data_IF_111316519753
#
_entry.id   IF_111316519753
#
_cell.length_a   1.000
_cell.length_b   1.000
_cell.length_c   1.000
_cell.angle_alpha   90.00
_cell.angle_beta   90.00
_cell.angle_gamma   90.00
#
_symmetry.space_group_name_H-M   'P 1'
#
loop_
_entity.id
_entity.type
_entity.pdbx_description
1 polymer ?
#
# COMPACT_ATOMS: atom_id res chain seq x y z
N UNK A 1 -9.48 -22.17 -12.02
CA UNK A 1 -10.08 -22.82 -11.11
C UNK A 1 -10.55 -21.32 -10.20
N UNK A 2 -10.49 -20.48 -10.00
CA UNK A 2 -10.90 -19.23 -9.75
C UNK A 2 -11.80 -18.79 -10.51
N UNK A 3 -12.66 -19.26 -11.35
CA UNK A 3 -13.40 -18.56 -12.56
C UNK A 3 -12.81 -16.97 -12.94
N UNK A 4 -11.19 -16.88 -13.37
CA UNK A 4 -11.06 -15.42 -13.61
C UNK A 4 -10.63 -15.88 -15.07
N UNK A 5 -11.38 -14.81 -15.76
CA UNK A 5 -10.65 -14.62 -17.07
C UNK A 5 -9.67 -14.13 -17.72
N UNK A 6 -8.72 -14.65 -18.54
CA UNK A 6 -7.50 -14.73 -19.06
C UNK A 6 -6.80 -15.07 -20.26
N UNK A 7 -6.18 -13.45 -21.05
CA UNK A 7 -5.74 -13.78 -22.14
C UNK A 7 -4.44 -14.53 -22.35
N UNK A 8 -4.13 -14.89 -23.54
CA UNK A 8 -2.74 -15.73 -23.19
C UNK A 8 -2.32 -15.30 -25.22
N UNK A 9 -1.40 -15.60 -25.03
CA UNK A 9 -0.75 -15.25 -26.99
C UNK A 9 -1.39 -13.70 -27.13
N UNK A 10 -0.79 -12.84 -26.18
CA UNK A 10 -1.60 -11.49 -26.72
C UNK A 10 0.33 -10.78 -27.01
N UNK A 11 0.25 -9.59 -27.66
CA UNK A 11 1.35 -8.78 -27.98
C UNK A 11 1.81 -8.35 -26.56
N UNK A 12 1.93 -8.59 -25.40
CA UNK A 12 2.07 -7.53 -24.50
C UNK A 12 2.69 -6.59 -24.63
N UNK A 13 4.39 -6.70 -25.12
CA UNK A 13 5.02 -5.73 -25.27
C UNK A 13 4.49 -4.28 -26.20
N UNK A 14 3.18 -4.87 -27.25
CA UNK A 14 2.84 -3.70 -28.36
C UNK A 14 1.85 -2.60 -27.06
N UNK A 15 1.12 -3.66 -26.35
CA UNK A 15 0.02 -2.90 -25.74
C UNK A 15 0.83 -2.62 -24.69
N UNK A 16 1.84 -2.03 -24.08
CA UNK A 16 3.11 -1.81 -22.86
C UNK A 16 2.93 -0.72 -23.61
N UNK A 17 3.50 -0.62 -25.14
CA UNK A 17 4.36 0.50 -25.43
C UNK A 17 2.37 1.30 -25.73
N UNK A 18 1.53 1.00 -26.19
CA UNK A 18 0.22 1.48 -26.65
C UNK A 18 -0.32 2.43 -25.47
N UNK A 19 -0.05 1.60 -23.99
CA UNK A 19 -0.39 1.99 -22.57
C UNK A 19 0.12 3.23 -22.08
N UNK A 20 1.48 3.25 -22.70
CA UNK A 20 2.63 4.27 -22.69
C UNK A 20 2.30 5.58 -23.68
N UNK A 21 1.81 5.43 -24.77
CA UNK A 21 2.02 6.28 -25.84
C UNK A 21 0.63 7.39 -25.28
N UNK A 22 -0.49 6.64 -25.11
CA UNK A 22 -2.09 6.77 -24.83
C UNK A 22 -2.46 6.71 -23.18
N UNK A 23 -1.83 6.64 -22.11
CA UNK A 23 -1.80 6.53 -20.88
C UNK A 23 -3.15 5.17 -20.48
N UNK A 24 -3.15 5.12 -19.54
CA UNK A 24 -4.19 4.06 -18.95
C UNK A 24 -5.50 4.02 -19.77
N UNK A 25 -6.05 3.09 -20.52
CA UNK A 25 -7.22 2.76 -21.46
C UNK A 25 -7.63 1.92 -20.75
N UNK A 26 -9.29 2.23 -20.64
CA UNK A 26 -10.58 1.53 -20.51
C UNK A 26 -10.81 0.21 -21.11
N UNK A 27 -10.59 -1.06 -20.59
CA UNK A 27 -10.68 -2.14 -21.29
C UNK A 27 -11.51 -3.03 -21.03
N UNK A 28 -11.37 -3.73 -21.70
CA UNK A 28 -13.03 -5.50 -21.42
C UNK A 28 -12.33 -6.26 -21.82
N UNK A 29 -12.19 -7.38 -21.39
CA UNK A 29 -11.74 -9.11 -21.28
C UNK A 29 -12.82 -10.17 -21.20
N UNK A 30 -13.26 -10.53 -22.29
CA UNK A 30 -14.43 -11.43 -22.60
C UNK A 30 -14.16 -13.06 -22.66
N UNK A 31 -14.72 -13.75 -22.19
CA UNK A 31 -14.67 -15.06 -22.75
C UNK A 31 -16.27 -15.38 -23.02
N UNK A 32 -16.30 -16.22 -24.14
CA UNK A 32 -17.73 -16.78 -24.74
C UNK A 32 -17.40 -18.59 -24.78
N UNK A 33 -17.79 -19.50 -24.57
CA UNK A 33 -17.38 -20.93 -25.09
C UNK A 33 -18.26 -21.14 -26.56
N UNK A 34 -18.92 -20.40 -27.49
CA UNK A 34 -19.01 -21.06 -28.48
C UNK A 34 -18.12 -19.57 -29.47
N UNK A 35 -17.34 -19.07 -29.09
CA UNK A 35 -16.84 -17.70 -29.58
C UNK A 35 -17.19 -16.96 -30.01
N UNK A 36 -18.29 -16.31 -29.59
CA UNK A 36 -19.34 -15.24 -30.43
C UNK A 36 -19.30 -14.20 -29.58
N UNK A 37 -18.42 -12.77 -30.01
CA UNK A 37 -18.45 -11.86 -29.55
C UNK A 37 -19.13 -10.28 -30.15
N UNK A 38 -20.30 -10.09 -29.35
CA UNK A 38 -20.49 -8.30 -30.06
C UNK A 38 -19.43 -7.66 -29.43
N UNK A 39 -17.90 -7.19 -30.53
CA UNK A 39 -17.65 -6.21 -30.40
C UNK A 39 -18.09 -4.98 -30.28
N UNK A 40 -18.77 -4.92 -30.68
CA UNK A 40 -19.40 -3.26 -30.42
C UNK A 40 -19.90 -2.80 -29.59
N UNK A 41 -21.04 -4.15 -28.63
CA UNK A 41 -21.39 -3.85 -27.08
C UNK A 41 -19.81 -4.04 -26.36
N UNK A 42 -18.96 -4.56 -26.91
CA UNK A 42 -18.00 -4.59 -25.40
C UNK A 42 -17.03 -3.31 -25.61
N UNK A 43 -16.37 -2.73 -27.12
CA UNK A 43 -16.36 -1.38 -27.15
C UNK A 43 -16.71 -0.56 -26.18
N UNK A 44 -18.40 -0.52 -26.65
CA UNK A 44 -19.03 0.06 -26.14
C UNK A 44 -18.92 0.09 -24.40
N UNK A 45 -19.00 -1.03 -23.57
CA UNK A 45 -18.72 -0.87 -22.50
C UNK A 45 -17.46 -0.78 -22.18
N UNK A 46 -16.52 -0.72 -22.57
CA UNK A 46 -15.38 0.17 -22.05
C UNK A 46 -15.53 1.36 -21.98
N UNK A 47 -15.97 1.94 -22.90
CA UNK A 47 -16.01 3.29 -23.54
C UNK A 47 -16.60 3.72 -22.45
N UNK A 48 -17.57 3.53 -22.10
CA UNK A 48 -18.69 3.55 -20.60
C UNK A 48 -18.54 3.89 -19.86
N UNK A 49 -17.37 3.16 -19.49
CA UNK A 49 -16.97 2.86 -18.25
C UNK A 49 -16.03 4.15 -17.27
N UNK A 50 -16.03 4.52 -16.25
CA UNK A 50 -15.97 5.69 -15.55
C UNK A 50 -14.59 6.01 -15.46
N UNK A 51 -13.57 4.72 -15.15
CA UNK A 51 -12.02 5.07 -15.04
C UNK A 51 -12.08 5.09 -13.54
N UNK A 52 -10.88 4.86 -12.95
CA UNK A 52 -10.80 4.80 -11.23
C UNK A 52 -11.29 6.49 -10.86
N UNK A 53 -11.22 7.56 -11.34
CA UNK A 53 -11.46 8.61 -10.81
C UNK A 53 -12.96 8.56 -9.75
N UNK A 54 -12.52 9.67 -8.54
CA UNK A 54 -14.29 9.50 -8.07
C UNK A 54 -14.42 8.24 -7.54
N UNK A 55 -13.64 6.49 -7.90
CA UNK A 55 -14.01 5.63 -7.25
C UNK A 55 -13.17 5.12 -6.17
N UNK A 56 -14.63 4.77 -4.95
CA UNK A 56 -13.91 4.68 -3.33
C UNK A 56 -14.28 2.82 -3.61
N UNK A 57 -13.03 2.31 -4.08
CA UNK A 57 -12.95 0.63 -4.19
C UNK A 57 -12.61 0.14 -2.74
N UNK A 58 -11.78 1.09 -1.76
CA UNK A 58 -11.70 0.24 -0.53
C UNK A 58 -12.92 0.01 0.23
N UNK A 59 -13.96 0.72 0.08
CA UNK A 59 -15.23 0.28 0.96
C UNK A 59 -15.51 -1.05 0.11
N UNK A 60 -15.60 -1.66 -0.84
CA UNK A 60 -15.91 -2.87 -1.71
C UNK A 60 -15.07 -3.85 -1.37
N UNK A 61 -13.65 -3.85 -0.64
CA UNK A 61 -12.59 -4.91 -0.56
C UNK A 61 -12.44 -5.00 1.03
N UNK A 62 -12.67 -3.76 1.61
CA UNK A 62 -12.48 -4.13 3.43
C UNK A 62 -13.06 -5.03 4.11
N UNK A 63 -12.73 -5.71 5.17
CA UNK A 63 -13.30 -6.40 6.13
C UNK A 63 -14.44 -6.38 6.86
N UNK A 64 -15.38 -7.01 6.67
CA UNK A 64 -17.01 -6.44 7.18
C UNK A 64 -17.03 -6.60 8.59
N UNK A 65 -15.91 -6.89 9.71
CA UNK A 65 -15.91 -7.03 10.62
C UNK A 65 -14.46 -7.26 11.18
N UNK A 66 -14.04 -6.14 12.84
CA UNK A 66 -12.56 -6.67 13.37
C UNK A 66 -11.98 -7.94 13.17
N UNK A 67 -10.78 -8.55 12.92
CA UNK A 67 -10.26 -9.69 12.51
C UNK A 67 -8.89 -9.69 13.34
N UNK A 68 -7.99 -10.81 14.48
CA UNK A 68 -6.76 -10.77 14.54
C UNK A 68 -6.36 -11.59 13.90
N UNK A 69 -4.92 -11.41 13.59
CA UNK A 69 -4.36 -11.90 12.58
C UNK A 69 -3.13 -12.35 13.13
N UNK A 70 -2.82 -13.87 12.97
CA UNK A 70 -1.83 -14.67 13.72
C UNK A 70 -0.55 -15.43 12.46
N UNK A 71 -1.02 -15.37 11.20
CA UNK A 71 -0.28 -15.94 10.31
C UNK A 71 1.00 -15.24 9.72
N UNK A 72 2.21 -16.22 10.04
CA UNK A 72 3.44 -15.21 9.95
C UNK A 72 4.20 -15.76 8.65
N UNK A 73 4.91 -15.27 7.60
CA UNK A 73 5.66 -15.40 6.73
C UNK A 73 5.70 -16.70 6.92
N UNK A 74 5.74 -17.18 5.15
CA UNK A 74 5.89 -18.52 4.64
C UNK A 74 7.68 -18.83 4.93
N UNK A 75 7.80 -19.90 4.88
CA UNK A 75 9.42 -20.44 4.90
C UNK A 75 9.21 -21.81 4.29
N UNK A 76 10.43 -22.30 3.06
CA UNK A 76 10.62 -23.36 2.58
C UNK A 76 10.34 -24.95 3.26
N UNK A 77 9.40 -25.47 3.42
CA UNK A 77 9.48 -26.79 3.83
C UNK A 77 8.71 -26.58 4.96
N UNK A 78 8.29 -25.55 5.53
CA UNK A 78 7.37 -25.69 6.73
C UNK A 78 6.01 -24.76 6.27
N UNK A 79 6.26 -23.92 5.21
CA UNK A 79 4.84 -23.05 4.75
C UNK A 79 4.51 -21.65 5.58
N UNK A 80 3.37 -21.71 5.88
CA UNK A 80 2.76 -20.36 6.35
C UNK A 80 3.02 -20.84 8.16
N UNK A 81 3.80 -20.22 9.35
CA UNK A 81 3.85 -20.49 10.30
C UNK A 81 2.37 -19.80 11.21
N UNK A 82 2.22 -19.57 12.47
CA UNK A 82 1.21 -19.12 13.27
C UNK A 82 2.32 -18.38 14.16
N UNK A 83 2.06 -17.37 14.89
CA UNK A 83 2.90 -16.48 15.68
C UNK A 83 2.31 -17.29 17.24
N UNK A 84 3.57 -17.77 17.82
CA UNK A 84 3.65 -18.07 18.79
C UNK A 84 3.61 -17.10 20.49
N UNK A 85 4.50 -15.65 20.04
CA UNK A 85 4.25 -15.10 21.30
C UNK A 85 4.26 -13.40 20.18
N UNK A 86 3.86 -12.38 21.43
CA UNK A 86 3.42 -11.42 20.28
C UNK A 86 4.00 -10.19 22.08
N UNK A 87 4.82 -8.73 21.28
CA UNK A 87 5.35 -8.15 21.99
C UNK A 87 5.30 -7.08 21.64
N UNK A 88 4.50 -6.79 20.86
CA UNK A 88 3.10 -5.17 20.36
C UNK A 88 2.18 -5.30 19.77
N UNK A 89 1.32 -4.68 19.87
CA UNK A 89 -0.05 -4.45 19.61
C UNK A 89 -0.43 -3.77 17.85
N UNK A 90 -0.64 -3.80 17.13
CA UNK A 90 -0.51 -3.47 15.67
C UNK A 90 -1.86 -3.06 16.06
N UNK A 91 -2.36 -1.98 15.26
CA UNK A 91 -4.22 -1.95 14.54
C UNK A 91 -3.99 -1.45 13.14
N UNK A 92 -4.33 -2.34 12.31
CA UNK A 92 -4.28 -1.95 11.03
C UNK A 92 -5.87 -1.69 9.78
N UNK A 93 -5.38 -0.47 9.55
CA UNK A 93 -6.53 0.03 8.68
C UNK A 93 -6.74 -1.05 7.71
N UNK A 94 -8.02 -1.22 7.17
CA UNK A 94 -8.11 -2.27 5.69
C UNK A 94 -8.64 -1.77 4.65
N UNK A 95 -7.73 -1.01 3.78
CA UNK A 95 -8.03 -0.50 2.68
C UNK A 95 -8.63 -1.31 1.21
N UNK A 96 -7.72 -2.81 1.68
CA UNK A 96 -7.82 -3.51 0.86
C UNK A 96 -6.52 -4.48 1.04
N UNK A 97 -5.95 -4.66 2.19
CA UNK A 97 -4.90 -5.18 2.63
C UNK A 97 -4.39 -6.34 1.82
N UNK A 98 -2.82 -6.15 1.39
CA UNK A 98 -2.27 -7.66 1.08
C UNK A 98 -1.72 -8.60 2.30
N UNK A 99 -2.29 -9.82 2.65
CA UNK A 99 -1.93 -10.90 3.52
C UNK A 99 -0.43 -10.48 3.87
N UNK A 100 0.50 -10.45 2.83
CA UNK A 100 1.85 -10.45 3.08
C UNK A 100 2.62 -9.34 4.09
N UNK A 101 1.86 -8.12 3.87
CA UNK A 101 1.71 -7.55 4.92
C UNK A 101 1.84 -8.20 6.42
N UNK A 102 0.81 -8.30 6.48
CA UNK A 102 0.19 -8.74 7.81
C UNK A 102 0.93 -10.13 8.39
N UNK A 103 1.33 -10.47 7.46
CA UNK A 103 2.23 -11.67 7.88
C UNK A 103 3.62 -10.98 8.31
N UNK A 104 4.30 -10.09 7.45
CA UNK A 104 5.55 -9.66 8.00
C UNK A 104 5.65 -9.23 8.97
N UNK A 105 4.14 -7.93 9.61
CA UNK A 105 4.23 -7.85 10.90
C UNK A 105 4.03 -8.43 12.14
N UNK A 106 3.32 -10.03 11.69
CA UNK A 106 2.93 -10.92 12.70
C UNK A 106 4.46 -11.39 12.81
N UNK A 107 5.17 -11.75 11.66
CA UNK A 107 6.62 -12.31 11.99
C UNK A 107 7.40 -11.71 12.79
N UNK A 108 7.49 -10.15 12.41
CA UNK A 108 8.10 -9.38 13.58
C UNK A 108 7.69 -9.53 15.27
N UNK A 109 6.48 -10.11 15.72
CA UNK A 109 6.13 -10.01 16.58
C UNK A 109 5.13 -8.98 16.98
N UNK A 110 4.34 -8.74 16.30
CA UNK A 110 3.62 -7.75 16.29
C UNK A 110 1.73 -8.96 16.24
N UNK A 111 1.24 -8.77 17.26
CA UNK A 111 -0.06 -8.91 17.41
C UNK A 111 -1.08 -7.71 16.09
N UNK A 112 -1.21 -8.48 15.02
CA UNK A 112 -1.81 -7.61 14.10
C UNK A 112 -3.64 -7.64 14.48
N UNK A 113 -4.25 -6.06 14.75
CA UNK A 113 -5.45 -6.20 14.55
C UNK A 113 -5.80 -5.47 13.64
N UNK A 114 -6.65 -6.06 12.27
CA UNK A 114 -7.30 -5.41 11.09
C UNK A 114 -8.79 -4.99 11.46
N UNK A 115 -8.92 -3.81 11.77
CA UNK A 115 -10.17 -3.09 11.51
C UNK A 115 -10.77 -2.81 9.84
N UNK A 116 -12.24 -2.54 9.58
CA UNK A 116 -12.42 -1.87 8.26
C UNK A 116 -12.35 -0.69 8.26
N UNK A 117 -12.02 -0.16 7.11
CA UNK A 117 -11.68 1.46 6.30
C UNK A 117 -12.39 2.19 6.71
N UNK A 118 -13.71 1.98 7.19
CA UNK A 118 -14.22 3.02 7.89
C UNK A 118 -14.45 3.11 9.59
N UNK A 119 -13.64 2.26 10.12
CA UNK A 119 -13.31 2.64 11.67
C UNK A 119 -12.93 3.81 11.83
N UNK A 120 -13.52 4.32 12.97
CA UNK A 120 -13.47 5.33 13.54
C UNK A 120 -11.64 5.95 14.48
N UNK A 121 -11.07 7.11 14.66
CA UNK A 121 -9.81 6.85 15.46
C UNK A 121 -9.81 6.51 16.69
N UNK A 122 -11.42 7.07 17.67
CA UNK A 122 -11.67 5.93 18.52
C UNK A 122 -11.75 4.33 18.43
N UNK A 123 -12.11 3.97 17.92
CA UNK A 123 -11.99 2.62 17.22
C UNK A 123 -11.01 2.02 17.47
N UNK A 124 -9.82 2.47 16.85
CA UNK A 124 -8.96 2.38 16.75
C UNK A 124 -8.33 2.44 18.23
N UNK A 125 -7.81 3.35 18.55
CA UNK A 125 -7.43 3.48 19.92
C UNK A 125 -8.00 2.62 21.15
N UNK A 126 -8.81 2.22 21.09
CA UNK A 126 -9.99 1.24 22.09
C UNK A 126 -9.24 -0.08 22.03
N UNK A 127 -8.36 -0.13 21.25
CA UNK A 127 -7.63 -1.41 21.15
C UNK A 127 -6.11 -0.99 21.85
N UNK A 128 -5.65 0.07 22.45
CA UNK A 128 -4.37 0.25 22.83
C UNK A 128 -3.51 -0.05 22.44
N UNK A 129 -3.32 0.32 20.46
CA UNK A 129 -2.17 0.29 20.18
C UNK A 129 -0.86 0.62 20.30
N UNK A 130 0.67 0.23 20.20
CA UNK A 130 1.84 0.23 20.46
C UNK A 130 1.92 1.22 18.76
N UNK A 131 1.29 0.65 17.79
CA UNK A 131 1.54 1.52 16.37
C UNK A 131 0.07 1.33 15.22
N UNK A 132 0.15 2.37 14.52
CA UNK A 132 -1.00 1.66 13.34
C UNK A 132 -0.47 1.76 12.27
N UNK A 133 -0.91 1.11 11.41
CA UNK A 133 -0.73 0.65 9.96
C UNK A 133 -2.04 1.06 9.16
N UNK A 134 -1.65 2.05 7.96
CA UNK A 134 -2.51 1.97 6.66
C UNK A 134 -2.12 1.65 5.63
N UNK A 135 -3.34 0.55 5.39
CA UNK A 135 -2.78 -0.37 4.09
C UNK A 135 -2.69 -0.31 3.21
N UNK A 136 -2.19 -0.87 1.90
CA UNK A 136 -2.73 -0.79 0.79
C UNK A 136 -4.52 -0.79 0.20
N UNK A 137 -4.34 0.10 -0.91
CA UNK A 137 -6.01 -0.63 -1.13
C UNK A 137 -6.15 -0.29 -3.03
N UNK A 138 -7.22 -0.71 -3.72
CA UNK A 138 -7.54 -0.27 -4.46
C UNK A 138 -8.46 1.26 -4.39
N UNK A 139 -8.19 2.02 -5.73
CA UNK A 139 -9.52 3.20 -6.03
C UNK A 139 -8.57 4.61 -5.86
N UNK A 140 -9.66 5.46 -5.94
CA UNK A 140 -9.41 6.69 -5.79
C UNK A 140 -8.82 7.53 -4.33
N UNK A 141 -7.71 7.92 -3.78
CA UNK A 141 -7.38 8.38 -2.72
C UNK A 141 -8.50 9.63 -2.30
N UNK A 142 -8.98 10.68 -3.33
CA UNK A 142 -9.79 11.61 -2.83
C UNK A 142 -10.98 10.69 -2.51
N UNK A 143 -11.64 10.02 -2.77
CA UNK A 143 -12.54 9.17 -2.79
C UNK A 143 -12.36 8.70 -1.37
N UNK A 144 -11.60 7.92 -1.10
CA UNK A 144 -11.57 7.28 0.03
C UNK A 144 -10.78 7.88 1.47
N UNK A 145 -10.57 8.83 1.46
CA UNK A 145 -10.10 9.99 1.52
C UNK A 145 -11.40 11.08 2.35
N UNK A 146 -12.38 10.51 1.98
CA UNK A 146 -14.08 11.66 2.42
C UNK A 146 -14.14 11.07 4.06
N UNK A 147 -13.72 9.68 3.97
CA UNK A 147 -14.19 9.22 5.55
C UNK A 147 -12.56 8.88 6.44
N UNK A 148 -11.41 8.74 5.79
CA UNK A 148 -10.42 7.63 6.02
C UNK A 148 -9.33 9.40 6.56
N UNK A 149 -9.33 10.34 5.83
CA UNK A 149 -8.96 11.25 5.97
C UNK A 149 -8.96 12.15 7.70
N UNK A 150 -10.20 12.47 7.94
CA UNK A 150 -10.60 12.68 9.31
C UNK A 150 -9.60 11.75 10.42
N UNK A 151 -10.28 10.41 10.22
CA UNK A 151 -9.34 9.63 11.35
C UNK A 151 -8.10 9.35 11.36
N UNK A 152 -7.40 9.44 10.14
CA UNK A 152 -6.43 9.54 10.18
C UNK A 152 -5.79 10.73 10.51
N UNK A 153 -5.94 12.07 10.26
CA UNK A 153 -5.68 13.31 11.44
C UNK A 153 -5.64 12.68 13.35
N UNK A 154 -6.55 12.27 13.57
CA UNK A 154 -6.83 11.92 14.35
C UNK A 154 -6.07 11.67 15.22
N UNK A 155 -5.63 9.96 14.35
CA UNK A 155 -4.46 9.40 14.57
C UNK A 155 -2.90 9.65 14.55
N UNK A 156 -3.07 10.85 13.47
CA UNK A 156 -1.64 11.48 13.23
C UNK A 156 -1.55 12.09 14.67
N UNK A 157 -2.07 12.56 15.64
CA UNK A 157 -2.37 13.48 17.02
C UNK A 157 -1.73 12.81 17.85
N UNK A 158 -2.05 10.94 18.05
CA UNK A 158 -2.27 10.41 18.91
C UNK A 158 -0.61 10.51 18.76
N UNK A 159 -0.10 10.76 18.35
CA UNK A 159 1.46 10.52 18.60
C UNK A 159 1.83 8.97 18.79
N UNK A 160 1.35 8.38 18.27
CA UNK A 160 1.62 6.53 18.04
C UNK A 160 2.26 6.53 16.66
N UNK A 161 3.42 5.61 16.82
CA UNK A 161 4.26 5.15 15.74
C UNK A 161 2.88 4.72 14.17
N UNK A 162 3.23 5.39 13.00
CA UNK A 162 2.12 5.19 12.15
C UNK A 162 3.07 4.59 10.97
N UNK A 163 2.85 3.75 9.90
CA UNK A 163 3.17 3.28 8.48
C UNK A 163 2.26 3.33 8.00
N UNK A 164 2.21 3.87 6.50
CA UNK A 164 1.77 3.58 5.59
C UNK A 164 2.17 2.97 3.85
N UNK A 165 1.10 2.24 3.28
CA UNK A 165 1.87 1.40 2.34
C UNK A 165 0.69 2.18 0.95
N UNK A 166 0.95 2.26 -0.16
CA UNK A 166 0.65 2.72 -1.26
C UNK A 166 -0.60 3.54 -0.83
N UNK A 167 -2.12 3.03 -0.91
CA UNK A 167 -2.90 3.83 -0.80
C UNK A 167 -2.85 4.55 0.60
N UNK A 168 -2.87 3.73 1.31
CA UNK A 168 -2.23 4.59 2.89
C UNK A 168 -0.80 5.31 3.31
N UNK A 169 -0.01 5.26 2.35
CA UNK A 169 0.57 6.63 2.05
C UNK A 169 0.46 7.46 1.52
N UNK A 170 -0.74 7.72 0.29
CA UNK A 170 -1.60 8.53 -0.21
C UNK A 170 -2.98 9.11 0.77
N UNK A 171 -3.24 8.31 1.51
CA UNK A 171 -4.14 9.05 2.69
C UNK A 171 -3.75 9.85 3.78
N UNK A 172 -2.09 8.93 4.37
CA UNK A 172 -1.26 9.86 5.05
C UNK A 172 -1.43 11.17 4.85
N UNK A 173 -0.75 11.42 3.44
CA UNK A 173 -0.77 12.41 2.97
C UNK A 173 -1.94 13.91 2.22
N UNK A 174 -2.96 13.05 2.34
CA UNK A 174 -4.04 14.20 2.54
C UNK A 174 -4.26 14.35 3.72
N UNK A 175 -4.17 13.26 4.75
CA UNK A 175 -4.53 13.95 5.96
C UNK A 175 -3.59 15.17 6.58
N UNK A 176 -2.22 14.78 6.06
CA UNK A 176 -1.03 15.91 6.38
C UNK A 176 -1.53 17.31 5.84
N UNK A 177 -2.33 17.00 4.86
CA UNK A 177 -2.50 18.35 4.07
C UNK A 177 -1.85 18.96 2.74
N UNK A 178 -1.38 17.24 2.17
CA UNK A 178 -1.25 17.48 0.77
C UNK A 178 -2.13 17.05 0.00
N UNK A 179 -1.49 17.20 -1.16
CA UNK A 179 -2.64 16.45 -2.49
C UNK A 179 -2.31 15.21 -3.10
N UNK A 180 -2.85 14.60 -4.03
CA UNK A 180 -2.89 13.25 -4.74
C UNK A 180 -3.33 13.44 -6.08
N UNK A 181 -2.71 13.23 -7.16
CA UNK A 181 -3.10 13.27 -8.66
C UNK A 181 -3.24 12.04 -9.31
N UNK A 182 -3.77 11.79 -10.44
CA UNK A 182 -3.97 11.10 -11.65
C UNK A 182 -2.56 10.96 -12.18
N UNK A 183 -2.06 9.80 -12.37
CA UNK A 183 -0.56 9.58 -13.26
C UNK A 183 -1.59 9.31 -14.74
N UNK A 184 -0.47 9.59 -15.87
CA UNK A 184 -1.01 9.61 -17.29
C UNK A 184 -0.93 7.81 -17.21
N UNK A 185 -0.01 6.86 -16.93
CA UNK A 185 -0.09 5.52 -16.92
C UNK A 185 0.26 4.56 -15.76
N UNK A 186 0.00 5.71 -14.86
CA UNK A 186 0.28 4.74 -13.47
C UNK A 186 2.02 3.99 -13.32
N UNK A 187 2.48 3.52 -12.07
CA UNK A 187 3.65 2.39 -11.99
C UNK A 187 2.74 1.54 -11.89
N UNK A 188 3.38 0.04 -12.99
CA UNK A 188 3.10 -1.07 -12.62
C UNK A 188 4.13 -1.83 -12.90
N UNK A 189 4.92 -2.93 -12.31
CA UNK A 189 5.96 -3.40 -12.36
C UNK A 189 7.09 -3.76 -11.06
N UNK A 190 7.72 -4.78 -10.71
CA UNK A 190 8.30 -5.29 -9.84
C UNK A 190 9.91 -4.59 -10.20
N UNK A 191 10.45 -3.90 -10.92
CA UNK A 191 11.49 -3.42 -11.02
C UNK A 191 11.72 -2.20 -11.18
N UNK A 192 10.73 -1.25 -10.61
CA UNK A 192 11.21 -0.05 -10.29
C UNK A 192 12.07 0.88 -9.33
N UNK A 193 13.39 1.24 -10.07
CA UNK A 193 14.25 2.02 -8.95
C UNK A 193 13.22 3.03 -8.64
N UNK A 194 13.79 3.21 -7.19
CA UNK A 194 13.45 3.85 -6.01
C UNK A 194 14.64 4.34 -5.59
N UNK A 195 14.98 6.23 -5.15
CA UNK A 195 15.70 6.47 -4.74
C UNK A 195 15.35 6.76 -3.50
N UNK A 196 16.00 6.12 -2.14
CA UNK A 196 16.00 6.47 -0.49
C UNK A 196 16.87 7.71 -0.16
N UNK A 197 16.44 8.53 -0.05
CA UNK A 197 16.87 9.96 0.45
C UNK A 197 17.66 9.60 1.66
N UNK A 198 16.94 8.82 2.48
CA UNK A 198 17.18 8.56 3.96
C UNK A 198 18.61 7.97 4.43
N UNK A 199 19.03 6.77 3.35
CA UNK A 199 19.60 5.96 3.41
C UNK A 199 20.83 6.43 2.04
N UNK A 200 20.39 7.00 1.45
CA UNK A 200 21.43 7.31 -0.11
C UNK A 200 21.26 6.53 -1.53
N UNK A 201 20.54 4.90 -0.97
CA UNK A 201 20.69 3.93 -1.70
C UNK A 201 19.54 4.37 -2.60
N UNK A 202 19.83 3.02 -3.54
CA UNK A 202 18.74 2.70 -4.76
C UNK A 202 18.38 1.38 -4.61
N UNK A 203 17.26 1.17 -4.37
CA UNK A 203 16.09 0.02 -4.19
C UNK A 203 15.38 -0.67 -5.42
N UNK A 204 15.07 -1.76 -5.17
CA UNK A 204 13.89 -2.06 -6.84
C UNK A 204 13.20 -2.67 -6.03
N UNK A 205 11.77 -2.01 -6.55
CA UNK A 205 10.79 -2.23 -5.89
C UNK A 205 9.47 -2.48 -6.46
N UNK A 206 8.30 -3.22 -6.23
CA UNK A 206 7.65 -3.38 -6.58
C UNK A 206 6.39 -2.07 -6.36
N UNK A 207 5.87 -2.04 -7.92
CA UNK A 207 4.40 -1.22 -7.97
C UNK A 207 3.83 -1.42 -8.03
N UNK A 208 2.53 -0.92 -7.93
CA UNK A 208 0.99 -1.11 -8.39
C UNK A 208 -0.08 0.23 -8.14
N UNK A 209 0.13 1.18 -8.76
CA UNK A 209 -0.45 2.44 -8.35
C UNK A 209 -1.05 3.58 -9.81
N UNK A 210 -2.49 4.03 -9.44
CA UNK A 210 -2.38 5.30 -10.50
C UNK A 210 -2.51 6.67 -10.26
N UNK A 211 -2.26 7.16 -9.03
CA UNK A 211 -2.49 7.90 -8.25
C UNK A 211 -0.90 7.85 -7.48
N UNK A 212 0.07 9.56 -7.50
CA UNK A 212 0.60 9.59 -6.93
C UNK A 212 0.23 10.75 -6.02
N UNK A 213 1.35 10.93 -4.22
CA UNK A 213 1.40 12.40 -4.06
C UNK A 213 1.80 13.57 -4.48
N UNK A 214 1.37 14.48 -4.70
CA UNK A 214 2.13 16.19 -5.52
C UNK A 214 3.39 16.53 -4.44
N UNK A 215 4.56 16.50 -5.14
CA UNK A 215 5.70 16.49 -4.27
C UNK A 215 5.55 17.93 -3.71
N UNK A 216 5.04 19.11 -4.96
CA UNK A 216 4.84 20.18 -4.51
C UNK A 216 4.09 20.80 -3.55
N UNK A 217 3.25 19.84 -2.80
CA UNK A 217 1.98 20.37 -2.20
C UNK A 217 2.38 19.99 -0.69
N UNK A 218 3.60 19.04 -0.85
CA UNK A 218 3.89 18.88 1.03
C UNK A 218 3.85 20.30 1.86
N UNK A 219 3.63 19.99 3.47
CA UNK A 219 3.59 21.08 4.06
C UNK A 219 4.97 20.88 4.66
N UNK A 220 5.58 22.06 5.22
CA UNK A 220 7.10 22.55 5.87
C UNK A 220 7.49 21.03 6.85
N UNK A 221 6.46 20.67 7.27
CA UNK A 221 6.32 19.78 8.34
C UNK A 221 6.67 18.05 8.02
N UNK A 222 6.75 18.28 6.32
CA UNK A 222 6.71 17.02 5.80
C UNK A 222 7.58 16.70 5.35
N UNK A 223 8.40 15.78 4.94
CA UNK A 223 9.53 15.58 4.44
C UNK A 223 9.33 14.41 3.33
N UNK A 224 9.82 14.53 1.86
CA UNK A 224 10.20 13.46 1.01
C UNK A 224 10.96 12.77 1.38
N UNK A 225 10.78 11.26 1.64
CA UNK A 225 12.04 10.31 2.01
C UNK A 225 12.16 9.76 0.40
N UNK A 226 11.39 9.45 -0.26
CA UNK A 226 11.83 8.42 -1.34
C UNK A 226 11.36 9.46 -2.66
N UNK A 227 12.00 8.62 -3.75
CA UNK A 227 11.83 9.36 -5.53
C UNK A 227 11.65 8.18 -5.78
N UNK A 228 11.02 8.27 -7.45
CA UNK A 228 11.04 7.00 -8.40
C UNK A 228 12.80 7.81 -9.06
N UNK A 229 12.94 7.17 -9.94
CA UNK A 229 13.78 7.75 -10.45
C UNK A 229 13.69 7.47 -11.71
N UNK A 230 12.35 6.78 -12.43
CA UNK A 230 11.92 6.94 -13.79
C UNK A 230 11.08 8.19 -13.96
N UNK A 231 10.40 8.92 -13.09
CA UNK A 231 9.69 10.11 -13.53
C UNK A 231 9.92 11.34 -12.40
N UNK A 232 10.47 11.01 -11.27
CA UNK A 232 10.34 11.75 -10.15
C UNK A 232 9.38 11.84 -9.00
N UNK A 233 8.45 11.13 -9.58
CA UNK A 233 7.12 11.18 -8.90
C UNK A 233 7.91 10.20 -6.93
N UNK A 234 6.65 11.23 -6.18
CA UNK A 234 6.78 10.46 -4.79
C UNK A 234 7.01 9.24 -4.12
N UNK A 235 7.77 8.55 -3.94
CA UNK A 235 7.76 7.24 -3.28
C UNK A 235 7.57 6.95 -1.81
N UNK A 236 7.81 8.49 -0.85
CA UNK A 236 7.54 7.70 0.17
C UNK A 236 7.39 9.63 1.19
N UNK A 237 6.77 9.58 2.26
CA UNK A 237 7.26 11.17 2.73
C UNK A 237 7.10 10.14 4.53
N UNK A 238 7.86 11.51 5.17
CA UNK A 238 7.64 10.95 6.74
C UNK A 238 7.78 12.69 7.63
N UNK A 239 6.84 12.77 8.32
CA UNK A 239 6.77 13.53 9.50
C UNK A 239 7.86 14.25 10.23
N UNK A 240 8.65 15.07 10.54
CA UNK A 240 9.54 15.86 10.95
C UNK A 240 9.39 16.16 12.37
N UNK A 241 9.78 15.26 13.40
CA UNK A 241 9.76 14.85 14.61
C UNK A 241 8.80 14.00 15.30
N UNK A 242 8.06 12.95 14.49
CA UNK A 242 6.71 12.38 14.60
C UNK A 242 7.70 11.21 14.49
N UNK A 243 6.61 9.90 15.16
CA UNK A 243 7.09 8.60 13.99
C UNK A 243 6.17 7.88 13.45
N UNK A 244 6.46 8.93 12.09
CA UNK A 244 5.08 8.57 11.05
C UNK A 244 6.16 8.47 9.97
N UNK A 245 6.10 7.68 9.24
CA UNK A 245 6.18 7.67 7.28
C UNK A 245 5.50 6.76 6.84
N UNK A 246 5.65 6.92 5.35
CA UNK A 246 4.65 5.81 4.51
C UNK A 246 5.68 5.87 3.28
N UNK A 247 5.01 4.79 2.65
CA UNK A 247 6.11 4.56 1.32
C UNK A 247 4.97 4.03 -0.30
N UNK A 248 5.26 4.82 -1.06
CA UNK A 248 4.14 4.29 -2.38
C UNK A 248 4.17 3.22 -2.80
N UNK A 249 5.24 2.68 -2.54
CA UNK A 249 5.81 0.99 -3.54
C UNK A 249 5.08 0.07 -2.30
N UNK A 250 5.65 -1.40 -2.95
CA UNK A 250 5.15 -2.79 -1.55
C UNK A 250 6.00 -3.14 -1.32
N UNK A 251 6.77 -2.89 0.20
CA UNK A 251 8.24 -3.15 0.58
C UNK A 251 7.57 -4.81 0.56
N UNK A 252 6.11 -5.16 0.84
CA UNK A 252 6.58 -6.65 1.37
C UNK A 252 5.98 -7.60 0.19
N UNK A 253 6.82 -7.22 -1.03
CA UNK A 253 6.59 -7.79 -2.44
C UNK A 253 5.57 -8.95 -2.68
N UNK A 254 5.63 -10.11 -3.17
CA UNK A 254 4.71 -11.10 -3.38
C UNK A 254 3.64 -11.07 -4.57
N UNK A 255 4.00 -10.69 -5.47
CA UNK A 255 5.52 -10.75 -6.27
C UNK A 255 6.51 -9.58 -5.93
N UNK A 256 7.64 -9.57 -6.30
CA UNK A 256 8.94 -8.31 -6.77
C UNK A 256 10.08 -8.77 -5.25
N UNK A 257 10.87 -7.83 -5.64
CA UNK A 257 11.88 -7.92 -4.84
C UNK A 257 11.91 -7.18 -3.56
N UNK A 258 13.07 -7.72 -2.54
CA UNK A 258 12.91 -8.08 -1.05
C UNK A 258 13.26 -7.02 -0.53
N UNK A 259 14.18 -5.73 -1.44
CA UNK A 259 15.46 -4.40 -1.16
C UNK A 259 14.64 -3.44 0.22
N UNK A 260 13.50 -3.44 0.04
CA UNK A 260 12.34 -2.67 1.29
C UNK A 260 12.00 -3.08 2.39
N UNK A 261 12.07 -4.47 2.19
CA UNK A 261 11.74 -5.35 3.70
C UNK A 261 12.14 -4.54 4.92
N UNK A 262 13.04 -4.06 4.97
CA UNK A 262 13.58 -3.42 6.25
C UNK A 262 12.59 -2.54 6.54
N UNK A 263 12.11 -2.43 6.14
CA UNK A 263 10.86 -0.61 6.22
C UNK A 263 9.38 -1.50 7.51
N UNK A 264 9.66 -2.56 7.53
CA UNK A 264 8.80 -3.16 8.72
C UNK A 264 9.13 -3.24 9.99
N UNK A 265 10.84 -3.38 9.90
CA UNK A 265 11.56 -3.05 10.76
C UNK A 265 11.71 -1.82 11.38
N UNK A 266 12.24 -0.78 10.30
CA UNK A 266 12.03 0.32 10.70
C UNK A 266 10.59 0.78 11.71
N UNK A 267 9.47 -0.18 11.44
CA UNK A 267 8.18 0.36 11.88
C UNK A 267 8.38 0.30 13.26
N UNK A 268 8.75 -1.27 13.26
CA UNK A 268 8.87 -1.93 14.85
C UNK A 268 9.64 -1.02 15.96
N UNK A 269 10.98 -0.46 14.93
CA UNK A 269 11.87 0.30 15.85
C UNK A 269 11.17 1.49 16.27
N UNK A 270 10.61 2.37 15.76
CA UNK A 270 9.86 3.12 16.07
C UNK A 270 8.91 3.13 17.21
N UNK A 271 8.25 1.72 17.39
CA UNK A 271 7.60 1.41 18.49
C UNK A 271 8.66 0.89 19.54
N UNK A 272 9.64 0.13 19.03
CA UNK A 272 10.59 0.09 20.58
C UNK A 272 11.16 1.12 20.93
N UNK A 273 11.47 2.12 20.24
CA UNK A 273 11.80 3.41 20.47
C UNK A 273 11.02 4.07 21.43
N UNK A 274 9.71 4.14 21.12
CA UNK A 274 8.47 4.78 22.11
C UNK A 274 8.46 3.66 23.60
N UNK A 275 9.07 2.83 23.91
CA UNK A 275 8.97 1.43 24.96
C UNK A 275 10.42 1.63 24.84
N UNK A 276 11.01 2.66 25.00
CA UNK A 276 12.71 2.42 25.27
C UNK A 276 13.02 1.31 25.44
N UNK A 277 12.81 0.53 24.61
CA UNK A 277 13.42 -1.09 23.93
C UNK A 277 14.45 -0.68 23.23
N UNK A 278 15.74 -2.10 23.51
CA UNK A 278 16.91 -2.09 22.27
C UNK A 278 16.23 -1.93 20.84
N UNK A 279 17.07 -1.25 19.45
CA UNK A 279 16.46 -1.68 18.41
C UNK A 279 16.89 -2.63 17.71
N UNK A 280 16.18 -3.26 17.01
CA UNK A 280 16.37 -4.33 15.63
C UNK A 280 16.93 -3.77 14.90
N UNK A 281 17.86 -4.65 14.02
CA UNK A 281 18.82 -4.54 13.19
C UNK A 281 17.95 -4.41 11.93
N UNK A 282 18.05 -3.27 11.44
CA UNK A 282 17.00 -2.94 10.02
C UNK A 282 17.35 -4.11 8.99
N UNK A 283 18.61 -4.92 8.64
CA UNK A 283 19.16 -5.39 7.46
C UNK A 283 19.46 -6.71 8.53
N UNK A 284 19.07 -7.94 8.10
CA UNK A 284 19.46 -9.23 8.36
C UNK A 284 21.26 -9.07 8.06
N UNK A 285 21.81 -9.25 8.45
CA UNK A 285 23.05 -9.12 8.81
C UNK A 285 23.60 -10.19 8.03
N UNK A 286 24.23 -10.58 6.91
CA UNK A 286 24.03 -11.12 5.79
C UNK A 286 25.35 -12.23 6.44
N UNK A 287 24.39 -13.50 6.64
CA UNK A 287 25.32 -14.61 7.31
C UNK A 287 26.56 -15.15 6.21
#
# INVERSE_FOLDING_TARGET
NRGVIALADIDTRALTSLIRERGAQNAVIAHDPDGKFDIDALKARAANWSGLENLDLAKDVTIGQSLTWDQTPWALEEGYGEQSATQYHVVALDFGVKRNILRLLSGLGAKVTVLPATATAEDVLAYNPDGIFLSNGPGDPAATGEYAVPTIQKLVDSELPVFGICLGHQMLALALGAKTEKMHQGHHGANHPVKDYTTGKVEIVSMNHGFAVDSDSLPEHVEETHVSLFDGTNCGLRVIGKPIFSVQHHPEASPGPQDSHYLFRRFINLIREKKGEALLPERDQAA
#
